data_IF_007121939323
#
_entry.id   IF_007121939323
#
_cell.length_a   1.000
_cell.length_b   1.000
_cell.length_c   1.000
_cell.angle_alpha   90.00
_cell.angle_beta   90.00
_cell.angle_gamma   90.00
#
_symmetry.space_group_name_H-M   'P 1'
#
loop_
_entity.id
_entity.type
_entity.pdbx_description
1 polymer ?
#
# COMPACT_ATOMS: atom_id res chain seq x y z
N UNK A 1 0.74 4.26 -3.77
CA UNK A 1 -0.76 4.52 -3.70
C UNK A 1 -1.25 5.74 -4.28
N UNK A 2 -2.68 5.45 -4.82
CA UNK A 2 -3.25 6.29 -5.17
C UNK A 2 -4.70 6.57 -4.93
N UNK A 3 -5.06 7.96 -4.78
CA UNK A 3 -6.59 7.93 -3.64
C UNK A 3 -7.35 7.72 -4.36
N UNK A 4 -8.54 7.76 -4.24
CA UNK A 4 -10.06 6.78 -4.99
C UNK A 4 -10.22 7.82 -6.35
N UNK A 5 -9.81 9.06 -6.57
CA UNK A 5 -9.62 9.92 -7.80
C UNK A 5 -8.58 9.75 -8.47
N UNK A 6 -7.56 8.29 -8.84
CA UNK A 6 -6.94 7.99 -9.59
C UNK A 6 -5.47 8.91 -8.86
N UNK A 7 -5.36 10.14 -8.20
CA UNK A 7 -4.08 10.87 -8.03
C UNK A 7 -3.24 10.43 -6.84
N UNK A 8 -2.33 10.06 -7.11
CA UNK A 8 -0.83 9.71 -6.77
C UNK A 8 -0.99 10.30 -5.25
N UNK A 9 -1.04 9.47 -3.76
CA UNK A 9 -0.72 9.80 -2.68
C UNK A 9 0.72 9.43 -2.93
N UNK A 10 1.26 11.10 -2.21
CA UNK A 10 2.66 11.02 -2.14
C UNK A 10 3.29 11.39 -0.44
N UNK A 11 3.33 9.80 -0.53
CA UNK A 11 3.85 9.35 0.86
C UNK A 11 5.04 9.39 0.90
N UNK A 12 6.03 10.64 1.17
CA UNK A 12 7.14 10.65 1.20
C UNK A 12 8.27 10.61 2.43
N UNK A 13 7.05 9.87 3.80
CA UNK A 13 8.02 9.29 5.03
C UNK A 13 8.03 7.78 4.67
N UNK A 14 9.58 7.57 4.88
CA UNK A 14 9.97 5.98 4.82
C UNK A 14 9.31 5.34 5.92
N UNK A 15 9.01 6.22 7.33
CA UNK A 15 8.65 5.37 8.19
C UNK A 15 6.70 5.28 8.13
N UNK A 16 6.30 6.08 7.59
CA UNK A 16 4.95 5.82 6.80
C UNK A 16 4.47 4.98 5.87
N UNK A 17 5.74 5.10 4.70
CA UNK A 17 5.69 3.71 3.75
C UNK A 17 5.57 2.24 4.74
N UNK A 18 6.85 1.92 5.79
CA UNK A 18 6.89 1.21 6.22
C UNK A 18 5.79 0.97 7.49
N UNK A 19 5.27 1.35 8.10
CA UNK A 19 4.06 1.28 8.66
C UNK A 19 2.66 1.03 7.75
N UNK A 20 2.65 1.55 6.84
CA UNK A 20 1.54 0.81 5.59
C UNK A 20 1.92 -0.52 5.42
N UNK A 21 3.37 -0.84 5.05
CA UNK A 21 3.57 -1.99 4.05
C UNK A 21 3.34 -2.85 5.79
N UNK A 22 3.56 -2.57 7.35
CA UNK A 22 3.44 -3.60 8.42
C UNK A 22 2.49 -4.22 8.65
N UNK A 23 1.02 -3.17 8.18
CA UNK A 23 -0.55 -2.89 8.02
C UNK A 23 -0.47 -4.24 6.85
N UNK A 24 -0.74 -3.41 5.46
CA UNK A 24 -1.17 -4.24 4.73
C UNK A 24 -0.93 -6.16 3.97
N UNK A 25 0.36 -6.08 5.01
CA UNK A 25 1.23 -7.68 4.94
C UNK A 25 0.24 -8.22 6.50
N UNK A 26 -0.21 -7.73 7.00
CA UNK A 26 -1.16 -8.32 7.98
C UNK A 26 -2.43 -9.02 7.23
N UNK A 27 -3.00 -10.24 7.79
CA UNK A 27 -4.34 -10.67 7.35
C UNK A 27 -5.39 -9.79 7.14
N UNK A 28 -5.37 -9.00 8.69
CA UNK A 28 -6.39 -8.43 9.04
C UNK A 28 -6.52 -7.43 8.54
N UNK A 29 -5.27 -6.38 8.24
CA UNK A 29 -4.72 -5.22 7.91
C UNK A 29 -4.50 -4.83 9.50
N UNK A 30 -4.16 -5.65 11.16
CA UNK A 30 -3.94 -5.16 12.12
C UNK A 30 -2.74 -5.70 12.64
N UNK A 31 -2.28 -4.46 13.45
CA UNK A 31 -0.99 -4.76 14.44
C UNK A 31 -1.26 -4.20 15.46
N UNK A 32 -1.00 -4.33 16.83
CA UNK A 32 -0.63 -4.06 18.09
C UNK A 32 0.57 -2.97 17.95
N UNK A 33 0.21 -1.90 18.57
CA UNK A 33 0.65 -0.73 18.54
C UNK A 33 2.50 -0.68 18.94
N UNK A 34 2.63 -1.80 19.90
CA UNK A 34 3.74 -1.86 20.89
C UNK A 34 4.29 -2.14 19.77
N UNK A 35 3.89 -3.76 18.69
CA UNK A 35 4.86 -4.50 17.58
C UNK A 35 5.40 -3.13 16.60
N UNK A 36 3.99 -2.46 16.55
CA UNK A 36 4.74 -1.37 15.40
C UNK A 36 6.06 -0.03 15.62
N UNK A 37 5.96 -0.24 17.31
CA UNK A 37 7.10 0.78 17.93
C UNK A 37 8.21 -0.11 18.09
N UNK A 38 8.41 -1.18 18.25
CA UNK A 38 9.28 -1.99 17.98
C UNK A 38 9.96 -2.19 16.83
N UNK A 39 9.25 -2.46 15.81
CA UNK A 39 9.45 -2.01 14.48
C UNK A 39 10.20 -1.11 13.69
N UNK A 40 9.62 -0.08 13.83
CA UNK A 40 10.11 0.95 13.50
C UNK A 40 10.48 2.14 14.37
N UNK A 41 10.47 1.96 15.43
CA UNK A 41 11.25 3.05 16.47
C UNK A 41 11.72 2.65 17.50
N UNK A 42 12.20 0.87 17.54
CA UNK A 42 12.47 0.01 18.63
C UNK A 42 13.58 0.64 19.03
N UNK A 43 14.60 1.60 18.36
CA UNK A 43 16.52 2.76 19.25
C UNK A 43 15.84 3.41 19.93
N UNK A 44 14.36 3.68 20.01
CA UNK A 44 13.77 4.86 20.89
C UNK A 44 12.99 4.84 22.04
N UNK A 45 13.46 5.59 22.70
CA UNK A 45 12.74 5.64 24.35
C UNK A 45 11.38 5.35 24.34
N UNK A 46 10.03 4.90 24.98
CA UNK A 46 8.67 3.98 24.72
C UNK A 46 8.40 5.38 24.35
N UNK A 47 8.25 6.90 25.23
CA UNK A 47 7.89 7.67 25.38
C UNK A 47 7.75 8.60 23.88
N UNK A 48 8.82 8.22 23.37
CA UNK A 48 9.52 8.84 21.73
C UNK A 48 9.01 8.07 20.62
N UNK A 49 8.80 6.95 21.03
CA UNK A 49 8.55 5.86 20.27
C UNK A 49 6.92 6.04 20.14
N UNK A 50 6.02 5.99 20.64
CA UNK A 50 4.35 6.47 21.02
C UNK A 50 4.18 7.97 20.11
N UNK A 51 5.09 8.65 20.81
CA UNK A 51 4.63 10.18 20.21
C UNK A 51 5.14 10.19 18.78
N UNK A 52 5.78 9.34 17.78
CA UNK A 52 6.55 9.26 16.80
C UNK A 52 5.22 8.42 15.52
N UNK A 53 4.47 7.03 16.85
CA UNK A 53 3.68 6.15 15.85
C UNK A 53 2.39 7.25 15.90
N UNK A 54 2.49 8.55 16.91
CA UNK A 54 1.01 9.39 17.00
C UNK A 54 1.04 10.35 15.87
N UNK A 55 2.23 10.95 15.59
CA UNK A 55 2.86 11.69 14.55
C UNK A 55 2.65 11.00 13.39
N UNK A 56 3.07 9.72 13.00
CA UNK A 56 2.76 9.30 11.21
C UNK A 56 1.26 8.70 11.28
N UNK A 57 1.14 8.21 12.07
CA UNK A 57 -0.81 8.42 12.12
C UNK A 57 -1.79 9.36 11.67
N UNK A 58 -1.50 10.51 12.70
CA UNK A 58 -1.71 11.47 11.79
C UNK A 58 -1.36 12.30 11.00
N UNK A 59 -0.06 12.20 10.38
CA UNK A 59 -0.09 12.91 8.98
C UNK A 59 -0.73 11.76 7.92
N UNK A 60 -0.52 10.79 7.84
CA UNK A 60 -2.15 9.40 7.08
C UNK A 60 -2.89 9.90 7.34
N UNK A 61 -3.50 10.57 8.20
CA UNK A 61 -5.20 10.91 8.60
C UNK A 61 -5.27 11.91 7.25
N UNK A 62 -4.24 12.85 7.71
CA UNK A 62 -4.83 14.25 6.90
C UNK A 62 -4.33 13.98 5.52
N UNK A 63 -3.77 13.26 5.13
CA UNK A 63 -3.54 12.91 3.37
C UNK A 63 -4.59 12.35 3.02
N UNK A 64 -5.59 11.74 3.88
CA UNK A 64 -6.85 11.09 3.32
C UNK A 64 -8.13 11.77 3.86
N UNK A 65 -8.04 12.97 4.78
CA UNK A 65 -9.08 13.52 5.33
C UNK A 65 -10.28 13.60 4.11
N UNK A 66 -9.78 13.74 2.75
CA UNK A 66 -10.87 13.78 1.95
C UNK A 66 -11.89 12.43 1.28
N UNK A 67 -11.38 11.47 1.97
CA UNK A 67 -12.03 10.04 1.48
C UNK A 67 -13.13 9.78 2.71
N UNK A 68 -13.99 9.02 1.91
CA UNK A 68 -15.46 8.86 2.25
C UNK A 68 -15.08 7.56 3.62
N UNK A 69 -14.23 7.17 3.86
CA UNK A 69 -13.70 6.33 5.17
C UNK A 69 -12.26 6.50 5.24
N UNK A 70 -12.46 6.49 6.66
CA UNK A 70 -10.70 6.90 7.35
C UNK A 70 -9.79 5.14 6.78
N UNK A 71 -8.85 5.95 5.86
CA UNK A 71 -7.90 4.99 5.64
C UNK A 71 -6.98 3.89 6.83
N UNK A 72 -6.89 4.61 7.85
CA UNK A 72 -6.59 4.12 9.60
C UNK A 72 -6.95 3.99 10.40
N UNK A 73 -7.53 2.95 10.95
CA UNK A 73 -8.29 3.38 12.08
C UNK A 73 -7.16 3.10 13.38
N UNK A 74 -7.29 3.48 14.57
CA UNK A 74 -6.16 3.62 15.81
C UNK A 74 -7.01 3.31 17.02
N UNK A 75 -6.89 2.22 18.17
CA UNK A 75 -7.50 2.06 19.32
C UNK A 75 -5.87 2.79 20.09
N UNK A 76 -6.62 2.45 21.13
CA UNK A 76 -5.23 2.41 22.58
C UNK A 76 -4.26 1.00 22.38
N UNK A 77 -5.03 0.22 21.61
CA UNK A 77 -3.69 -1.14 21.62
C UNK A 77 -3.43 -1.17 20.32
N UNK A 78 -4.14 -1.12 19.17
CA UNK A 78 -4.19 -1.67 17.52
C UNK A 78 -4.27 -0.15 16.81
N UNK A 79 -3.58 -0.70 15.55
CA UNK A 79 -3.84 0.17 14.33
C UNK A 79 -4.06 -0.65 13.01
N UNK A 80 -5.23 -0.33 12.73
CA UNK A 80 -6.04 -1.20 11.22
C UNK A 80 -5.84 -0.46 10.38
N UNK A 81 -5.03 -0.81 8.93
CA UNK A 81 -5.43 -0.26 7.74
C UNK A 81 -6.89 -1.03 7.30
N UNK A 82 -7.73 0.00 6.60
CA UNK A 82 -9.16 -0.58 6.67
C UNK A 82 -8.77 -1.13 5.00
N UNK A 83 -8.14 -2.32 4.55
CA UNK A 83 -8.08 -3.17 3.58
C UNK A 83 -9.44 -3.23 2.68
N UNK A 84 -10.48 -2.76 2.76
CA UNK A 84 -11.59 -2.20 2.20
C UNK A 84 -11.15 -1.28 0.95
N UNK A 85 -10.50 -0.43 0.94
CA UNK A 85 -10.42 0.89 0.75
C UNK A 85 -9.66 0.76 -0.52
N UNK A 86 -8.39 -0.08 -0.20
CA UNK A 86 -7.48 0.42 -0.72
C UNK A 86 -6.81 -1.39 -1.64
N UNK A 87 -6.81 -0.76 -2.82
CA UNK A 87 -5.63 -1.97 -3.71
C UNK A 87 -4.65 -2.45 -3.23
N UNK A 88 -3.81 -3.49 -2.56
CA UNK A 88 -2.92 -4.26 -2.21
C UNK A 88 -2.01 -5.30 -2.95
N UNK A 89 -0.95 -4.68 -3.86
CA UNK A 89 -0.75 -5.59 -5.00
C UNK A 89 0.16 -6.65 -4.40
N UNK A 90 0.60 -6.87 -2.77
CA UNK A 90 1.20 -7.76 -2.36
C UNK A 90 0.02 -9.12 -1.31
N UNK A 91 -1.25 -8.41 -2.06
CA UNK A 91 -2.40 -9.78 -1.70
C UNK A 91 -3.31 -10.20 -3.08
N UNK A 92 -2.31 -9.61 -3.72
CA UNK A 92 -3.02 -10.43 -5.64
C UNK A 92 -1.86 -11.24 -5.44
N UNK A 93 -1.96 -12.13 -5.45
CA UNK A 93 -1.11 -13.59 -6.06
C UNK A 93 -0.71 -13.47 -7.42
N UNK A 94 -1.82 -12.85 -8.08
CA UNK A 94 -1.54 -12.70 -9.73
C UNK A 94 -0.49 -11.28 -10.30
N UNK A 95 -0.71 -10.61 -9.18
CA UNK A 95 0.39 -9.32 -9.52
C UNK A 95 1.61 -9.71 -8.53
N UNK A 96 2.17 -10.21 -7.69
CA UNK A 96 2.78 -11.23 -7.31
C UNK A 96 3.62 -12.08 -8.48
N UNK A 97 2.96 -12.93 -8.85
CA UNK A 97 3.49 -13.78 -9.83
C UNK A 97 4.00 -12.97 -11.08
N UNK A 98 3.92 -11.78 -11.56
CA UNK A 98 4.72 -11.31 -12.33
C UNK A 98 5.16 -10.09 -11.89
N UNK A 99 5.76 -10.09 -10.60
CA UNK A 99 6.04 -8.81 -10.01
C UNK A 99 7.56 -9.23 -10.32
N UNK A 100 8.72 -8.16 -11.01
CA UNK A 100 9.52 -8.36 -10.88
C UNK A 100 10.95 -7.72 -10.08
N UNK A 101 10.25 -7.02 -9.31
CA UNK A 101 10.64 -5.84 -8.10
C UNK A 101 10.64 -6.14 -7.09
N UNK A 102 11.43 -6.07 -6.18
CA UNK A 102 11.75 -6.44 -4.59
C UNK A 102 10.62 -5.73 -3.84
N UNK A 103 9.87 -6.40 -3.11
CA UNK A 103 8.74 -5.92 -2.07
C UNK A 103 9.58 -4.62 -1.36
N UNK A 104 8.80 -3.21 -1.21
CA UNK A 104 9.78 -2.28 -1.01
C UNK A 104 11.03 -2.14 -1.28
N UNK A 105 11.40 -2.26 -2.99
CA UNK A 105 12.59 -1.98 -2.67
C UNK A 105 13.31 -0.48 -2.49
N UNK A 106 14.65 -0.37 -2.28
CA UNK A 106 15.40 0.99 -1.74
C UNK A 106 14.73 1.35 -0.73
N UNK A 107 13.72 0.59 0.01
CA UNK A 107 13.46 1.20 1.47
C UNK A 107 14.47 0.59 2.34
N UNK A 108 14.85 1.28 3.31
CA UNK A 108 15.91 0.97 4.61
C UNK A 108 15.65 2.44 5.92
N UNK A 109 15.74 1.72 6.66
CA UNK A 109 14.91 2.43 7.62
C UNK A 109 16.73 2.30 9.08
N UNK A 110 17.26 3.26 9.38
CA UNK A 110 18.52 3.60 9.59
C UNK A 110 18.39 3.72 11.40
N UNK A 111 18.87 2.50 11.52
CA UNK A 111 19.01 2.06 12.92
C UNK A 111 17.93 1.79 13.71
N UNK A 112 17.12 0.72 12.93
CA UNK A 112 15.71 -0.07 13.35
C UNK A 112 16.05 -1.60 12.73
N UNK A 113 16.69 -2.45 13.32
CA UNK A 113 17.32 -3.84 13.12
C UNK A 113 16.34 -4.52 12.83
N UNK A 114 15.04 -4.23 13.74
CA UNK A 114 13.76 -5.37 13.82
C UNK A 114 12.94 -5.13 12.89
N UNK A 115 12.82 -4.00 12.03
CA UNK A 115 12.33 -3.62 10.73
C UNK A 115 12.96 -4.35 9.66
N UNK A 116 14.63 -4.38 9.50
CA UNK A 116 14.98 -4.34 8.78
C UNK A 116 14.94 -5.69 8.33
N UNK A 117 15.32 -7.21 9.55
CA UNK A 117 14.98 -8.34 9.86
C UNK A 117 13.61 -8.82 9.21
N UNK A 118 12.22 -7.87 9.89
CA UNK A 118 11.03 -8.39 8.98
C UNK A 118 11.19 -8.24 7.31
N UNK A 119 11.80 -7.16 6.92
CA UNK A 119 11.31 -6.91 5.55
C UNK A 119 12.25 -8.02 4.90
N UNK A 120 13.23 -8.60 4.89
CA UNK A 120 14.04 -9.54 4.15
C UNK A 120 13.14 -10.35 4.69
N UNK A 121 12.80 -10.89 5.91
CA UNK A 121 11.85 -12.21 5.71
C UNK A 121 10.85 -12.21 4.89
N UNK A 122 9.74 -10.80 4.97
CA UNK A 122 8.71 -10.80 4.08
C UNK A 122 9.52 -10.36 2.18
N UNK A 123 10.55 -10.34 2.23
CA UNK A 123 10.80 -10.15 0.80
C UNK A 123 11.23 -12.17 0.26
N UNK A 124 11.47 -12.42 0.94
CA UNK A 124 12.09 -13.62 1.23
C UNK A 124 10.79 -14.64 0.80
N UNK A 125 9.88 -14.38 1.67
CA UNK A 125 8.01 -15.27 1.46
C UNK A 125 7.70 -14.61 0.59
N UNK A 126 7.60 -13.21 -0.04
CA UNK A 126 7.27 -13.26 -1.74
C UNK A 126 7.93 -14.08 -2.80
N UNK A 127 9.81 -13.86 -2.50
CA UNK A 127 10.07 -14.36 -3.38
C UNK A 127 9.74 -16.12 -3.71
N UNK A 128 9.39 -16.83 -2.61
CA UNK A 128 9.41 -18.44 -2.52
C UNK A 128 7.52 -18.73 -2.90
N UNK A 129 7.21 -17.50 -2.82
CA UNK A 129 5.11 -17.78 -3.85
C UNK A 129 5.75 -17.16 -5.28
N UNK A 130 6.17 -16.29 -5.49
CA UNK A 130 6.85 -15.58 -6.96
C UNK A 130 7.36 -16.93 -7.92
N UNK A 131 8.17 -17.72 -6.74
CA UNK A 131 8.70 -19.33 -7.41
C UNK A 131 8.03 -20.43 -7.56
N UNK A 132 7.49 -20.69 -6.75
CA UNK A 132 6.77 -21.43 -6.65
C UNK A 132 5.24 -21.55 -7.29
N UNK A 133 4.86 -20.62 -7.82
CA UNK A 133 4.27 -20.99 -9.15
C UNK A 133 4.35 -20.91 -10.75
N UNK A 134 3.52 -22.59 -11.60
CA UNK A 134 3.89 -22.55 -12.39
C UNK A 134 4.30 -21.93 -13.73
N UNK A 135 5.57 -22.06 -14.59
CA UNK A 135 5.56 -20.74 -15.86
C UNK A 135 4.56 -20.46 -16.47
N UNK A 136 4.08 -21.07 -16.67
CA UNK A 136 3.29 -21.02 -17.75
C UNK A 136 1.49 -19.76 -17.51
N UNK A 137 1.53 -19.66 -16.18
CA UNK A 137 0.90 -18.46 -15.64
C UNK A 137 1.73 -17.41 -15.97
N UNK A 138 3.17 -17.11 -16.53
CA UNK A 138 3.76 -15.87 -16.22
C UNK A 138 4.17 -15.20 -17.94
N UNK A 139 2.97 -15.49 -18.94
CA UNK A 139 3.18 -16.05 -20.15
C UNK A 139 2.11 -14.76 -20.90
N UNK A 140 0.96 -14.59 -19.95
CA UNK A 140 0.45 -13.35 -20.76
C UNK A 140 0.04 -12.38 -18.94
N UNK A 141 -0.10 -10.80 -19.36
CA UNK A 141 0.12 -10.34 -18.20
C UNK A 141 -1.41 -9.84 -18.09
N UNK A 142 -2.40 -8.95 -17.05
CA UNK A 142 -3.39 -8.92 -16.82
C UNK A 142 -4.29 -8.06 -18.26
N UNK A 143 -4.59 -8.12 -19.01
CA UNK A 143 -5.46 -7.18 -19.45
C UNK A 143 -6.05 -6.20 -19.19
N UNK A 144 -5.44 -5.17 -18.74
CA UNK A 144 -5.81 -3.66 -18.67
C UNK A 144 -7.14 -3.82 -19.12
N UNK A 145 -8.23 -3.59 -18.03
CA UNK A 145 -9.44 -3.25 -17.57
C UNK A 145 -9.28 -2.35 -17.90
N UNK A 146 -9.09 -1.06 -18.61
CA UNK A 146 -9.55 -0.13 -18.62
C UNK A 146 -9.18 1.09 -20.38
N UNK A 147 -9.56 0.36 -21.52
CA UNK A 147 -9.46 1.40 -22.71
C UNK A 147 -11.15 0.82 -23.35
N UNK A 148 -12.22 1.24 -22.70
CA UNK A 148 -13.36 1.28 -23.30
C UNK A 148 -14.43 2.17 -23.18
N UNK A 149 -14.16 3.21 -23.25
CA UNK A 149 -15.23 4.54 -23.68
C UNK A 149 -14.61 5.99 -23.90
N UNK A 150 -14.42 6.12 -25.08
CA UNK A 150 -14.06 7.51 -25.97
C UNK A 150 -14.46 7.55 -27.29
N UNK A 151 -15.58 6.77 -27.71
CA UNK A 151 -16.09 6.59 -29.35
C UNK A 151 -16.67 8.07 -28.98
N UNK A 152 -16.40 9.23 -29.64
CA UNK A 152 -16.38 10.15 -30.48
C UNK A 152 -17.97 10.07 -31.32
N UNK A 153 -18.91 10.35 -30.96
CA UNK A 153 -19.90 11.13 -31.70
C UNK A 153 -20.11 12.00 -31.80
N UNK A 154 -19.67 13.02 -33.39
CA UNK A 154 -19.98 14.12 -33.59
C UNK A 154 -21.49 14.35 -33.82
N UNK A 155 -22.64 15.32 -33.55
CA UNK A 155 -23.44 15.98 -33.72
C UNK A 155 -23.57 15.91 -35.46
N UNK A 156 -24.16 15.41 -36.25
CA UNK A 156 -24.85 16.32 -37.58
C UNK A 156 -25.98 17.29 -37.36
N UNK A 157 -25.46 18.52 -38.14
CA UNK A 157 -25.89 19.64 -38.11
C UNK A 157 -27.30 19.05 -39.31
N UNK A 158 -28.31 19.54 -39.27
CA UNK A 158 -29.91 19.11 -40.70
C UNK A 158 -29.27 20.55 -41.34
N UNK A 159 -30.16 20.31 -42.26
CA UNK A 159 -29.98 21.59 -43.63
C UNK A 159 -31.26 22.39 -43.47
N UNK A 160 -30.74 23.34 -44.23
CA UNK A 160 -31.46 24.83 -44.07
C UNK A 160 -32.57 25.05 -45.54
N UNK A 161 -33.84 25.02 -45.53
CA UNK A 161 -34.46 24.53 -47.03
C UNK A 161 -34.76 26.36 -47.34
N UNK A 162 -34.00 26.22 -48.61
CA UNK A 162 -34.71 28.30 -49.39
C UNK A 162 -35.82 28.55 -49.30
#
# INVERSE_FOLDING_TARGET
>A
MAAPNGERLDVTSKKAIALLALLASANSGERWRAWIQDKLWGSRELRQAQASLRLELHRLRKLTAGAPFPLVEATSRTVRLNLSMIDIDIRNEEIVAWSTSEFLEGIDIAGEESFEDWLREMRNNIADLSSSLPADRKISPPANANSANGSQTRPENPPIPE
#
